data_IF_326709894525
#
_entry.id   IF_326709894525
#
_cell.length_a   1.000
_cell.length_b   1.000
_cell.length_c   1.000
_cell.angle_alpha   90.00
_cell.angle_beta   90.00
_cell.angle_gamma   90.00
#
_symmetry.space_group_name_H-M   'P 1'
#
loop_
_entity.id
_entity.type
_entity.pdbx_description
1 polymer ?
#
# COMPACT_ATOMS: atom_id res chain seq x y z
N UNK A 1 -8.43 12.25 -7.64
CA UNK A 1 -7.00 11.83 -7.56
C UNK A 1 -7.17 10.84 -6.14
N UNK A 2 -6.57 9.79 -6.72
CA UNK A 2 -6.27 8.65 -5.34
C UNK A 2 -4.92 9.21 -4.76
N UNK A 3 -5.10 8.99 -3.38
CA UNK A 3 -3.77 9.57 -2.29
C UNK A 3 -3.26 8.19 -2.18
N UNK A 4 -1.87 7.99 -2.76
CA UNK A 4 -1.51 6.79 -1.91
C UNK A 4 0.23 7.18 -0.98
N UNK A 5 -0.01 6.31 -0.17
CA UNK A 5 1.36 6.46 0.81
C UNK A 5 2.23 4.89 0.50
N UNK A 6 3.36 5.31 0.53
CA UNK A 6 4.16 3.58 0.32
C UNK A 6 5.17 3.78 1.24
N UNK A 7 5.19 2.42 1.94
CA UNK A 7 5.70 2.01 3.24
C UNK A 7 6.63 0.85 2.73
N UNK A 8 8.06 0.86 2.80
CA UNK A 8 8.88 -0.52 2.21
C UNK A 8 10.48 0.58 2.92
N UNK A 9 11.28 -0.52 3.88
CA UNK A 9 12.60 -0.04 4.41
C UNK A 9 13.33 -0.12 3.18
N UNK A 10 13.13 -0.66 2.05
CA UNK A 10 14.49 -0.47 1.27
C UNK A 10 13.77 0.79 0.21
N UNK A 11 14.76 1.93 -0.03
CA UNK A 11 14.27 3.36 -0.49
C UNK A 11 14.17 2.65 -2.05
N UNK A 12 14.66 2.00 -2.85
CA UNK A 12 14.99 1.43 -4.04
C UNK A 12 13.46 1.03 -4.29
N UNK A 13 12.82 0.01 -3.64
CA UNK A 13 11.85 -0.38 -3.63
C UNK A 13 10.87 0.95 -4.04
N UNK A 14 11.12 1.37 -2.94
CA UNK A 14 10.23 2.31 -2.69
C UNK A 14 9.97 3.67 -4.50
N UNK A 15 11.08 3.59 -4.87
CA UNK A 15 11.35 4.53 -5.72
C UNK A 15 10.88 3.82 -6.86
N UNK A 16 11.29 2.47 -7.57
CA UNK A 16 10.64 1.61 -8.38
C UNK A 16 8.56 1.64 -8.39
N UNK A 17 8.54 1.57 -7.39
CA UNK A 17 6.95 1.28 -7.18
C UNK A 17 6.62 2.80 -7.98
N UNK A 18 6.84 3.70 -7.13
CA UNK A 18 6.90 5.44 -7.45
C UNK A 18 6.64 5.22 -8.98
N UNK A 19 8.03 5.30 -9.47
CA UNK A 19 7.83 5.32 -10.68
C UNK A 19 7.10 4.85 -11.71
N UNK A 20 6.71 3.38 -11.34
CA UNK A 20 5.53 2.90 -12.26
C UNK A 20 4.46 3.16 -11.73
N UNK A 21 4.20 3.88 -10.46
CA UNK A 21 2.95 3.93 -10.56
C UNK A 21 2.60 5.39 -10.71
N UNK A 22 3.66 6.59 -11.39
CA UNK A 22 3.57 7.81 -11.85
C UNK A 22 3.71 7.62 -13.41
N UNK A 23 3.83 7.16 -14.19
CA UNK A 23 4.07 6.53 -15.18
C UNK A 23 2.94 5.61 -15.99
N UNK A 24 2.39 4.93 -14.64
CA UNK A 24 1.02 4.26 -15.57
C UNK A 24 0.29 4.63 -15.15
N UNK A 25 -0.42 5.74 -14.13
CA UNK A 25 -2.01 6.11 -13.93
C UNK A 25 -1.14 7.82 -13.46
N UNK A 26 -2.42 8.49 -13.85
CA UNK A 26 -1.94 9.76 -13.48
C UNK A 26 -2.94 9.93 -12.15
N UNK A 27 -4.35 9.16 -12.23
CA UNK A 27 -5.19 9.02 -10.95
C UNK A 27 -4.74 8.67 -9.99
N UNK A 28 -3.49 8.13 -9.69
CA UNK A 28 -2.69 7.80 -8.57
C UNK A 28 -1.73 9.21 -8.26
N UNK A 29 -2.01 9.83 -6.88
CA UNK A 29 -0.94 10.37 -6.60
C UNK A 29 -0.02 10.03 -5.25
N UNK A 30 1.42 9.69 -5.21
CA UNK A 30 2.34 9.43 -3.93
C UNK A 30 2.37 10.63 -3.18
N UNK A 31 1.14 11.01 -2.10
CA UNK A 31 1.74 12.03 -1.22
C UNK A 31 2.89 12.03 -0.61
N UNK A 32 3.31 11.28 0.13
CA UNK A 32 4.44 10.67 0.81
C UNK A 32 5.02 8.97 0.65
N UNK A 33 6.12 8.72 1.35
CA UNK A 33 6.75 7.62 1.45
C UNK A 33 7.86 7.34 2.76
N UNK A 34 7.70 6.36 3.43
CA UNK A 34 8.14 6.04 4.34
C UNK A 34 9.12 4.94 4.49
N UNK A 35 10.46 4.98 5.19
CA UNK A 35 11.39 3.48 5.36
C UNK A 35 11.28 3.01 6.66
N UNK A 36 10.69 3.90 7.79
CA UNK A 36 10.52 3.49 9.10
C UNK A 36 9.12 3.68 9.36
N UNK A 37 8.57 2.30 10.04
CA UNK A 37 7.25 1.86 10.28
C UNK A 37 6.85 3.31 11.24
N UNK A 38 7.53 3.69 12.52
CA UNK A 38 7.05 4.26 13.36
C UNK A 38 6.28 5.88 12.97
N UNK A 39 7.25 6.78 11.45
CA UNK A 39 7.17 7.13 11.20
C UNK A 39 5.53 7.54 10.03
N UNK A 40 5.44 6.07 9.42
CA UNK A 40 4.42 5.91 8.58
C UNK A 40 3.26 5.90 9.83
N UNK A 41 3.56 5.30 10.04
CA UNK A 41 2.45 5.20 11.37
C UNK A 41 1.31 6.40 11.64
N UNK A 42 2.47 7.33 12.22
CA UNK A 42 1.99 9.11 13.13
C UNK A 42 1.17 9.25 11.41
N UNK A 43 2.05 9.34 10.18
CA UNK A 43 1.62 10.13 9.38
C UNK A 43 0.61 9.78 9.22
N UNK A 44 -0.35 8.69 8.69
CA UNK A 44 -1.33 7.77 8.76
C UNK A 44 -2.91 8.60 9.15
N UNK A 45 -2.16 8.11 10.97
CA UNK A 45 -3.73 8.47 11.40
C UNK A 45 -3.47 10.22 11.83
N UNK A 46 -2.67 10.68 11.00
CA UNK A 46 -3.39 11.92 10.87
C UNK A 46 -3.80 12.73 9.40
N UNK A 47 -3.59 11.75 8.47
CA UNK A 47 -3.78 12.02 7.19
C UNK A 47 -4.90 11.12 6.86
N UNK A 48 -5.74 12.32 5.31
CA UNK A 48 -6.56 11.24 4.96
C UNK A 48 -6.39 10.65 2.93
N UNK A 49 -6.12 8.89 3.16
CA UNK A 49 -5.25 8.67 2.22
C UNK A 49 -6.66 7.79 1.48
N UNK A 50 -6.08 7.68 0.11
CA UNK A 50 -7.32 6.23 -0.40
C UNK A 50 -6.44 4.83 -0.55
N UNK A 51 -5.64 4.49 -0.50
CA UNK A 51 -4.43 3.82 -0.68
C UNK A 51 -3.48 3.53 0.02
N UNK A 52 -2.93 2.46 0.54
CA UNK A 52 -1.58 1.91 1.35
C UNK A 52 -0.41 0.91 0.83
N UNK A 53 0.67 1.45 0.30
CA UNK A 53 1.16 0.08 -0.46
C UNK A 53 2.41 -0.27 0.60
N UNK A 54 1.89 -1.56 1.08
CA UNK A 54 2.91 -1.72 2.66
C UNK A 54 3.59 -3.26 2.66
N UNK A 55 5.14 -2.68 2.80
CA UNK A 55 5.88 -3.92 2.59
C UNK A 55 6.04 -4.87 4.22
N UNK A 56 5.87 -5.75 4.23
CA UNK A 56 5.79 -6.77 5.22
C UNK A 56 7.02 -7.03 5.96
N UNK A 57 7.79 -7.19 5.32
CA UNK A 57 9.15 -7.14 6.05
C UNK A 57 10.09 -6.31 6.38
N UNK A 58 10.11 -5.73 7.35
CA UNK A 58 11.00 -3.64 8.31
C UNK A 58 11.59 -4.54 9.10
N UNK A 59 12.30 -4.10 9.59
CA UNK A 59 13.40 -4.12 10.88
C UNK A 59 12.77 -4.01 12.45
N UNK A 60 11.85 -3.33 12.54
CA UNK A 60 11.43 -3.20 13.92
C UNK A 60 9.91 -3.35 14.11
N UNK A 61 9.52 -3.66 13.32
CA UNK A 61 7.76 -4.52 12.96
C UNK A 61 7.53 -4.62 11.64
N UNK A 62 7.14 -5.50 11.73
CA UNK A 62 6.16 -6.36 10.08
C UNK A 62 5.22 -5.15 9.86
N UNK A 63 4.92 -5.55 8.24
CA UNK A 63 3.16 -4.83 7.89
C UNK A 63 2.12 -4.73 8.68
N UNK A 64 1.83 -6.29 9.28
CA UNK A 64 0.60 -6.42 9.58
C UNK A 64 0.62 -5.89 11.15
N UNK A 65 1.70 -5.88 11.72
CA UNK A 65 1.76 -4.95 13.13
C UNK A 65 1.60 -3.79 13.18
N UNK A 66 2.32 -2.93 11.79
CA UNK A 66 1.66 -1.62 11.28
C UNK A 66 0.17 -1.58 11.23
N UNK A 67 -0.28 -2.46 10.65
CA UNK A 67 -1.72 -2.04 10.29
C UNK A 67 -2.91 -2.17 12.10
N UNK A 68 -2.16 -3.17 12.83
CA UNK A 68 -2.48 -3.30 13.53
C UNK A 68 -2.45 -1.99 14.98
N UNK A 69 -1.64 -0.92 14.54
CA UNK A 69 -1.21 0.36 15.31
C UNK A 69 -2.30 1.30 14.61
N UNK A 70 -2.37 1.10 13.33
CA UNK A 70 -3.31 1.99 12.63
C UNK A 70 -4.45 2.72 13.69
N UNK A 71 -5.22 3.80 13.52
CA UNK A 71 -6.58 4.81 14.16
C UNK A 71 -7.50 3.72 13.37
N UNK A 72 -7.79 3.95 12.13
CA UNK A 72 -8.61 4.01 11.27
C UNK A 72 -8.01 2.73 10.08
N UNK A 73 -8.62 2.49 8.64
CA UNK A 73 -8.53 1.40 8.29
C UNK A 73 -9.74 1.88 7.05
N UNK A 74 -9.72 3.04 6.65
CA UNK A 74 -11.04 3.07 5.44
C UNK A 74 -10.46 3.34 4.33
N UNK A 75 -9.21 3.10 4.13
CA UNK A 75 -8.47 3.06 3.01
C UNK A 75 -8.44 1.41 2.83
N UNK A 76 -7.93 1.49 0.71
CA UNK A 76 -7.22 0.13 0.45
C UNK A 76 -5.79 -0.06 1.19
N UNK A 77 -5.46 -1.14 1.33
CA UNK A 77 -4.29 -1.70 1.87
C UNK A 77 -4.09 -2.46 0.25
N UNK A 78 -2.48 -2.71 0.03
CA UNK A 78 -2.11 -3.71 -0.78
C UNK A 78 -0.76 -4.02 -0.46
N UNK A 79 -0.40 -5.36 -0.22
CA UNK A 79 0.95 -5.38 0.55
C UNK A 79 2.22 -6.00 -0.17
N UNK A 80 2.73 -5.77 -0.46
CA UNK A 80 4.06 -6.07 -1.26
C UNK A 80 5.07 -6.72 -0.25
N UNK A 81 5.52 -7.51 -0.92
CA UNK A 81 6.14 -8.62 -0.62
C UNK A 81 7.17 -9.42 -1.27
N UNK A 82 8.18 -10.21 -1.26
CA UNK A 82 9.26 -10.89 -1.92
C UNK A 82 9.04 -12.22 -1.52
N UNK A 83 7.93 -12.58 -1.12
CA UNK A 83 7.43 -14.02 -0.18
C UNK A 83 6.02 -14.12 -0.60
N UNK A 84 6.05 -15.83 -1.47
CA UNK A 84 4.38 -15.63 -1.31
C UNK A 84 3.44 -16.69 -0.14
N UNK A 85 4.53 -16.50 0.82
CA UNK A 85 4.01 -17.32 2.41
C UNK A 85 2.61 -16.43 3.03
N UNK A 86 2.29 -15.40 2.73
CA UNK A 86 1.48 -14.37 3.41
C UNK A 86 0.39 -14.02 2.88
N UNK A 87 0.17 -14.17 1.81
CA UNK A 87 -1.02 -13.91 0.93
C UNK A 87 -2.23 -14.98 2.04
N UNK A 88 -2.35 -15.80 2.54
CA UNK A 88 -3.55 -15.98 3.25
C UNK A 88 -3.67 -14.60 4.87
N UNK A 89 -2.58 -14.54 5.26
CA UNK A 89 -2.67 -13.42 6.39
C UNK A 89 -3.32 -12.12 5.50
N UNK A 90 -2.65 -11.45 4.39
CA UNK A 90 -3.03 -10.67 3.99
C UNK A 90 -4.19 -10.24 3.17
N UNK A 91 -4.94 -11.37 3.26
CA UNK A 91 -6.45 -11.78 3.23
C UNK A 91 -7.20 -11.40 4.64
N UNK A 92 -6.60 -12.42 5.70
CA UNK A 92 -7.14 -11.84 7.08
C UNK A 92 -7.07 -10.80 7.51
N UNK A 93 -6.18 -9.91 7.06
CA UNK A 93 -5.93 -8.37 7.61
C UNK A 93 -6.79 -7.60 6.74
N UNK A 94 -7.58 -7.88 5.82
CA UNK A 94 -8.52 -7.14 5.01
C UNK A 94 -8.05 -6.30 3.77
N UNK A 95 -6.66 -6.33 3.41
CA UNK A 95 -5.70 -6.38 2.09
C UNK A 95 -6.32 -6.41 1.04
N UNK A 96 -6.38 -5.35 0.17
CA UNK A 96 -7.32 -5.60 -1.41
C UNK A 96 -6.31 -6.45 -2.33
N UNK A 97 -5.43 -6.45 -2.38
CA UNK A 97 -4.07 -7.29 -2.90
C UNK A 97 -3.11 -7.22 -2.27
N UNK A 98 -2.16 -8.73 -2.78
CA UNK A 98 -1.14 -8.41 -2.43
C UNK A 98 0.23 -8.84 -4.08
N UNK A 99 0.65 -7.93 -3.45
CA UNK A 99 2.30 -8.18 -4.94
C UNK A 99 3.28 -8.28 -4.24
N UNK A 100 3.54 -9.53 -5.30
CA UNK A 100 5.03 -10.06 -5.29
C UNK A 100 6.06 -9.14 -5.59
N UNK A 101 7.41 -9.04 -5.07
CA UNK A 101 8.28 -8.58 -5.78
C UNK A 101 9.15 -9.42 -6.66
N UNK A 102 9.79 -8.93 -7.64
CA UNK A 102 9.32 -7.77 -8.24
C UNK A 102 7.84 -7.59 -8.73
N UNK A 103 7.83 -6.67 -8.77
CA UNK A 103 6.11 -6.45 -9.31
C UNK A 103 6.22 -6.23 -10.55
N UNK A 104 4.66 -7.39 -11.27
CA UNK A 104 4.64 -7.36 -12.27
C UNK A 104 3.90 -5.97 -12.84
N UNK A 105 4.07 -5.54 -13.97
CA UNK A 105 3.31 -4.51 -14.37
C UNK A 105 1.87 -4.62 -14.77
N UNK A 106 1.58 -5.91 -15.06
CA UNK A 106 0.05 -6.38 -15.40
C UNK A 106 -0.44 -6.74 -14.27
N UNK A 107 0.02 -7.31 -13.16
CA UNK A 107 0.16 -7.37 -11.51
C UNK A 107 -0.91 -5.93 -11.15
N UNK A 108 0.14 -5.16 -11.11
CA UNK A 108 -0.19 -3.79 -10.64
C UNK A 108 -1.29 -2.91 -11.17
N UNK A 109 -1.35 -3.17 -12.84
CA UNK A 109 -2.58 -2.38 -13.40
C UNK A 109 -3.74 -3.18 -12.80
N UNK A 110 -3.88 -4.42 -12.73
CA UNK A 110 -5.16 -4.76 -11.91
C UNK A 110 -5.11 -4.75 -10.43
N UNK A 111 -4.33 -4.49 -9.94
CA UNK A 111 -4.45 -3.95 -7.92
C UNK A 111 -4.64 -2.39 -8.36
N UNK A 112 -4.44 -1.30 -9.31
CA UNK A 112 -4.69 0.04 -9.58
C UNK A 112 -6.47 -0.12 -9.72
N UNK A 113 -6.85 -1.18 -10.52
CA UNK A 113 -8.14 -0.48 -10.96
C UNK A 113 -9.01 -1.53 -9.68
N UNK A 114 -8.27 -2.27 -9.04
CA UNK A 114 -9.16 -2.85 -7.29
C UNK A 114 -9.19 -1.76 -6.45
N UNK A 115 -8.06 -0.61 -6.37
CA UNK A 115 -8.57 0.38 -5.67
C UNK A 115 -9.12 1.58 -5.96
N UNK A 116 -9.27 1.59 -7.64
CA UNK A 116 -10.16 2.78 -7.77
C UNK A 116 -11.60 2.04 -7.68
N UNK A 117 -11.98 0.74 -7.92
CA UNK A 117 -12.94 0.20 -7.46
C UNK A 117 -13.54 0.48 -6.13
N UNK A 118 -12.87 0.20 -5.08
CA UNK A 118 -12.87 0.35 -3.89
C UNK A 118 -13.12 1.20 -3.31
N UNK A 119 -12.41 2.75 -3.83
CA UNK A 119 -12.68 4.14 -3.35
C UNK A 119 -13.84 4.44 -4.28
N UNK A 120 -14.46 3.76 -5.22
CA UNK A 120 -15.62 4.20 -6.20
C UNK A 120 -16.32 3.87 -4.97
N UNK A 121 -16.99 2.89 -4.63
CA UNK A 121 -17.67 1.79 -3.63
C UNK A 121 -18.03 2.55 -2.33
N UNK A 122 -16.57 2.99 -1.60
CA UNK A 122 -16.91 3.98 -0.32
C UNK A 122 -17.64 5.36 -0.61
N UNK A 123 -17.50 5.89 -2.35
CA UNK A 123 -17.79 6.82 -2.16
C UNK A 123 -18.97 7.15 -2.81
N UNK A 124 -19.85 5.89 -2.78
CA UNK A 124 -21.34 5.56 -3.82
C UNK A 124 -22.20 5.29 -2.64
N UNK A 125 -22.54 6.50 -1.59
CA UNK A 125 -23.62 5.66 -0.47
C UNK A 125 -24.90 6.52 -0.87
#
# INVERSE_FOLDING_TARGET
MLRAIIVDDEPKAIQSLSWELSNFDKDIEIINTFTEADKAIKHINESSIDCLFLDIEMPTMDGFQLLEKLNKRDFAVVITTAYNEYAIKALKNEAIDYLLKPIDTDDLEATINRIKNHNSKNNSS
#
